data_IF_161004940815
#
_entry.id   IF_161004940815
#
_cell.length_a   1.000
_cell.length_b   1.000
_cell.length_c   1.000
_cell.angle_alpha   90.00
_cell.angle_beta   90.00
_cell.angle_gamma   90.00
#
_symmetry.space_group_name_H-M   'P 1'
#
loop_
_entity.id
_entity.type
_entity.pdbx_description
1 polymer ?
#
# COMPACT_ATOMS: atom_id res chain seq x y z
N UNK A 1 8.99 -0.77 20.02
CA UNK A 1 9.84 0.16 19.48
C UNK A 1 11.51 -1.37 19.54
N UNK A 2 11.49 -2.05 20.18
CA UNK A 2 12.77 -2.89 19.49
C UNK A 2 13.01 -3.27 18.28
N UNK A 3 11.90 -3.55 17.08
CA UNK A 3 11.64 -3.45 15.99
C UNK A 3 11.58 -2.59 15.13
N UNK A 4 11.56 -1.41 15.63
CA UNK A 4 11.65 -0.18 14.93
C UNK A 4 12.66 0.25 14.82
N UNK A 5 13.74 0.23 14.15
CA UNK A 5 14.88 0.59 13.96
C UNK A 5 15.23 2.36 14.12
N UNK A 6 16.70 2.38 14.77
CA UNK A 6 17.20 4.09 15.13
C UNK A 6 16.03 5.35 13.93
N UNK A 7 15.95 4.69 12.95
CA UNK A 7 15.27 5.79 12.17
C UNK A 7 14.31 5.14 11.45
N UNK A 8 13.22 4.06 12.12
CA UNK A 8 11.42 3.94 12.24
C UNK A 8 10.76 4.91 12.41
N UNK A 9 10.18 5.23 11.43
CA UNK A 9 8.91 6.28 11.54
C UNK A 9 7.76 5.33 12.41
N UNK A 10 7.09 6.01 13.41
CA UNK A 10 6.07 5.33 14.36
C UNK A 10 4.82 6.45 14.08
N UNK A 11 3.95 6.04 13.14
CA UNK A 11 2.44 6.88 13.19
C UNK A 11 1.51 6.35 13.92
N UNK A 12 1.16 7.12 14.55
CA UNK A 12 -0.03 7.40 15.76
C UNK A 12 -1.57 7.56 15.26
N UNK A 13 -2.66 6.63 14.92
CA UNK A 13 -3.82 6.78 14.47
C UNK A 13 -4.91 6.63 15.74
N UNK A 14 -6.03 7.46 15.72
CA UNK A 14 -7.08 7.13 16.77
C UNK A 14 -7.98 5.64 16.46
N UNK A 15 -7.56 4.62 16.67
CA UNK A 15 -8.12 3.57 16.94
C UNK A 15 -9.42 3.89 17.38
N UNK A 16 -10.58 2.85 16.93
CA UNK A 16 -12.16 2.75 16.83
C UNK A 16 -12.20 1.83 17.91
N UNK A 17 -11.61 0.93 18.84
CA UNK A 17 -11.60 0.21 19.62
C UNK A 17 -11.25 0.29 20.84
N UNK A 18 -11.17 -0.19 22.08
CA UNK A 18 -11.33 0.14 23.15
C UNK A 18 -9.39 -0.16 23.77
N UNK A 19 -9.26 -1.50 22.91
CA UNK A 19 -7.92 -1.74 23.15
C UNK A 19 -6.66 -0.94 22.10
N UNK A 20 -5.36 -0.96 22.88
CA UNK A 20 -4.32 -0.56 21.82
C UNK A 20 -3.48 -2.04 20.48
N UNK A 21 -3.49 -1.67 19.74
CA UNK A 21 -3.75 -2.08 18.29
C UNK A 21 -2.02 -1.36 18.03
N UNK A 22 -1.35 -2.09 18.08
CA UNK A 22 -0.05 -2.27 16.92
C UNK A 22 0.71 -2.82 15.88
N UNK A 23 0.44 -2.20 14.72
CA UNK A 23 0.47 -2.84 13.45
C UNK A 23 1.94 -2.64 13.13
N UNK A 24 2.84 -3.84 12.54
CA UNK A 24 4.17 -3.24 11.81
C UNK A 24 4.02 -3.45 10.27
N UNK A 25 4.27 -2.42 9.56
CA UNK A 25 4.53 -2.06 7.62
C UNK A 25 5.43 -3.32 7.46
N UNK A 26 5.65 -4.07 6.89
CA UNK A 26 7.00 -4.74 6.42
C UNK A 26 6.94 -4.35 4.67
N UNK A 27 7.98 -3.80 4.19
CA UNK A 27 8.40 -3.23 2.95
C UNK A 27 7.96 -1.82 3.13
N UNK A 28 7.63 -1.55 1.65
CA UNK A 28 7.21 -0.23 1.48
C UNK A 28 5.64 0.02 0.94
N UNK A 29 4.89 1.23 1.62
CA UNK A 29 3.23 1.26 1.50
C UNK A 29 3.30 2.75 1.21
N UNK A 30 2.04 2.58 0.05
CA UNK A 30 1.83 3.28 -0.50
C UNK A 30 0.32 4.50 -0.47
N UNK A 31 0.02 5.21 0.23
CA UNK A 31 -1.92 5.54 0.68
C UNK A 31 -2.43 5.66 -0.72
N UNK A 32 -2.05 5.18 -1.94
CA UNK A 32 -3.17 5.09 -2.99
C UNK A 32 -2.84 3.73 -3.66
N UNK A 33 -4.34 3.22 -3.65
CA UNK A 33 -4.45 1.55 -4.07
C UNK A 33 -4.80 1.72 -5.66
N UNK A 34 -5.30 0.47 -6.22
CA UNK A 34 -5.83 0.61 -7.29
C UNK A 34 -6.47 1.86 -8.19
N UNK A 35 -6.81 2.18 -9.39
CA UNK A 35 -7.17 3.39 -10.35
C UNK A 35 -8.48 2.71 -10.79
N UNK A 36 -8.24 1.81 -11.08
CA UNK A 36 -9.71 0.67 -11.16
C UNK A 36 -10.15 -0.53 -10.40
N UNK A 37 -11.30 -0.72 -10.30
CA UNK A 37 -11.79 -1.46 -9.50
C UNK A 37 -11.66 -3.33 -10.53
N UNK A 38 -11.29 -3.22 -11.84
CA UNK A 38 -10.80 -4.53 -12.80
C UNK A 38 -9.95 -4.98 -12.09
N UNK A 39 -8.76 -4.24 -11.24
CA UNK A 39 -7.79 -4.76 -11.01
C UNK A 39 -7.99 -5.71 -9.40
N UNK A 40 -8.92 -6.02 -9.05
CA UNK A 40 -8.94 -6.65 -7.59
C UNK A 40 -8.92 -8.06 -8.14
N UNK A 41 -8.13 -8.64 -7.47
CA UNK A 41 -8.08 -9.84 -7.31
C UNK A 41 -8.37 -10.96 -6.50
N UNK A 42 -8.71 -10.51 -5.12
CA UNK A 42 -9.61 -11.07 -4.05
C UNK A 42 -10.78 -10.28 -4.29
N UNK A 43 -12.05 -10.83 -4.26
CA UNK A 43 -12.75 -9.83 -3.89
C UNK A 43 -13.47 -10.04 -2.61
N UNK A 44 -13.33 -10.99 -1.81
CA UNK A 44 -13.86 -10.96 -0.63
C UNK A 44 -13.11 -9.83 0.39
N UNK A 45 -11.92 -9.96 -0.06
CA UNK A 45 -10.70 -8.93 0.72
C UNK A 45 -10.92 -7.87 -0.08
N UNK A 46 -11.41 -7.06 -0.87
CA UNK A 46 -11.12 -5.94 -1.97
C UNK A 46 -9.61 -5.61 -2.31
N UNK A 47 -8.83 -6.81 -2.66
CA UNK A 47 -7.47 -6.44 -2.53
C UNK A 47 -7.01 -6.74 -4.23
N UNK A 48 -5.77 -6.10 -4.59
CA UNK A 48 -5.01 -6.39 -5.77
C UNK A 48 -4.07 -6.69 -5.27
N UNK A 49 -3.72 -8.21 -5.67
CA UNK A 49 -2.27 -9.16 -5.25
C UNK A 49 -1.77 -9.48 -6.55
N UNK A 50 0.01 -9.37 -6.46
CA UNK A 50 0.16 -9.63 -7.89
C UNK A 50 2.03 -10.31 -7.49
N UNK A 51 2.24 -11.20 -7.69
CA UNK A 51 3.49 -11.99 -7.54
C UNK A 51 4.35 -11.72 -8.36
N UNK A 52 5.83 -11.46 -7.80
CA UNK A 52 6.82 -10.78 -8.26
C UNK A 52 6.50 -9.59 -9.64
N UNK A 53 5.62 -8.53 -9.34
CA UNK A 53 5.28 -7.46 -10.23
C UNK A 53 6.74 -6.83 -10.74
N UNK A 54 6.42 -6.17 -12.18
CA UNK A 54 6.95 -5.03 -12.30
C UNK A 54 6.19 -4.00 -11.83
N UNK A 55 7.54 -2.97 -12.02
CA UNK A 55 6.77 -1.74 -11.16
C UNK A 55 7.51 -0.75 -12.18
N UNK A 56 6.42 0.58 -12.83
CA UNK A 56 6.61 1.44 -13.30
C UNK A 56 6.63 1.97 -12.83
N UNK A 57 7.50 3.04 -12.51
CA UNK A 57 7.82 4.52 -12.38
C UNK A 57 8.07 5.54 -13.00
N UNK A 58 7.25 6.21 -13.15
CA UNK A 58 6.88 7.41 -14.18
C UNK A 58 6.96 9.20 -12.93
N UNK A 59 7.04 9.74 -13.49
CA UNK A 59 6.33 11.29 -13.13
C UNK A 59 5.45 12.16 -14.08
N UNK A 60 5.30 11.48 -15.20
CA UNK A 60 4.57 11.71 -16.09
C UNK A 60 3.13 11.44 -16.21
N UNK A 61 1.72 11.59 -15.95
CA UNK A 61 0.66 11.14 -16.20
C UNK A 61 0.33 10.13 -17.53
N UNK A 62 0.20 9.14 -17.15
CA UNK A 62 -0.17 8.17 -18.40
C UNK A 62 -1.44 8.50 -19.05
N UNK A 63 -1.91 8.73 -20.19
CA UNK A 63 -3.18 9.05 -20.77
C UNK A 63 -3.87 8.30 -21.42
N UNK A 64 -2.84 8.12 -22.82
CA UNK A 64 -2.94 7.30 -23.94
C UNK A 64 -2.01 6.85 -23.78
N UNK A 65 -2.27 5.14 -24.68
CA UNK A 65 -1.54 4.05 -24.65
C UNK A 65 0.17 4.32 -25.61
N UNK A 66 0.03 5.41 -26.07
CA UNK A 66 1.21 6.36 -27.32
C UNK A 66 1.94 6.84 -25.82
N UNK A 67 1.55 7.28 -24.77
CA UNK A 67 2.66 7.34 -23.45
C UNK A 67 3.41 6.61 -22.88
N UNK A 68 3.30 5.61 -23.35
CA UNK A 68 3.82 3.97 -23.13
C UNK A 68 4.87 3.54 -23.72
#
# INVERSE_FOLDING_TARGET
MEKVGKDGVITVEESKGLDYEQEFVEGMQIDRGYISPYFITDQDRMESSIEDPYILITDKKVSAVSDL
#
